data_IF_394554001914
#
_entry.id   IF_394554001914
#
_cell.length_a   1.000
_cell.length_b   1.000
_cell.length_c   1.000
_cell.angle_alpha   90.00
_cell.angle_beta   90.00
_cell.angle_gamma   90.00
#
_symmetry.space_group_name_H-M   'P 1'
#
loop_
_entity.id
_entity.type
_entity.pdbx_description
1 polymer ?
#
# COMPACT_ATOMS: atom_id res chain seq x y z
N UNK A 1 15.83 1.01 -11.22
CA UNK A 1 15.76 1.46 -10.05
C UNK A 1 14.55 1.55 -9.22
N UNK A 2 14.21 0.49 -8.42
CA UNK A 2 13.30 0.57 -7.33
C UNK A 2 12.92 1.46 -6.44
N UNK A 3 11.76 1.93 -6.08
CA UNK A 3 11.64 2.92 -5.33
C UNK A 3 9.53 3.31 -5.14
N UNK A 4 9.49 3.82 -3.36
CA UNK A 4 8.16 3.64 -3.30
C UNK A 4 7.82 5.54 -3.65
N UNK A 5 6.97 5.85 -4.80
CA UNK A 5 6.48 7.25 -4.84
C UNK A 5 6.53 8.12 -3.64
N UNK A 6 6.94 9.26 -4.11
CA UNK A 6 7.04 9.81 -2.68
C UNK A 6 5.31 10.50 -2.49
N UNK A 7 4.28 10.49 -3.34
CA UNK A 7 3.12 10.72 -3.38
C UNK A 7 2.35 9.99 -2.81
N UNK A 8 2.64 9.19 -1.66
CA UNK A 8 1.96 8.32 -0.65
C UNK A 8 0.57 8.65 0.11
N UNK A 9 0.47 9.99 0.03
CA UNK A 9 -0.16 10.60 0.80
C UNK A 9 -2.23 10.06 0.77
N UNK A 10 -2.07 9.58 -0.42
CA UNK A 10 -3.24 8.98 -1.34
C UNK A 10 -3.38 7.63 -1.11
N UNK A 11 -2.26 6.83 -0.17
CA UNK A 11 -2.27 5.56 -0.59
C UNK A 11 -1.60 4.81 -2.08
N UNK A 12 -1.16 3.92 -2.20
CA UNK A 12 -0.56 3.31 -2.90
C UNK A 12 -0.92 1.90 -3.02
N UNK A 13 -1.65 1.18 -3.67
CA UNK A 13 -2.42 -0.11 -3.54
C UNK A 13 -1.23 -1.06 -4.49
N UNK A 14 -1.14 -1.68 -4.07
CA UNK A 14 -0.79 -3.49 -4.63
C UNK A 14 -1.27 -4.41 -4.43
N UNK A 15 -1.88 -5.49 -5.57
CA UNK A 15 -2.71 -6.31 -5.80
C UNK A 15 -1.48 -8.08 -5.65
N UNK A 16 -2.19 -8.77 -5.65
CA UNK A 16 -1.48 -10.11 -5.73
C UNK A 16 -2.13 -10.23 -6.82
N UNK A 17 -1.03 -11.38 -7.11
CA UNK A 17 -1.69 -12.33 -8.59
C UNK A 17 -2.72 -12.93 -8.79
N UNK A 18 -3.28 -13.30 -7.78
CA UNK A 18 -4.30 -14.07 -8.15
C UNK A 18 -5.86 -12.67 -7.55
N UNK A 19 -4.94 -11.60 -7.14
CA UNK A 19 -6.54 -10.79 -7.12
C UNK A 19 -6.81 -10.94 -5.84
N UNK A 20 -6.87 -11.78 -4.69
CA UNK A 20 -7.09 -11.91 -3.27
C UNK A 20 -6.83 -10.96 -2.35
N UNK A 21 -5.71 -10.64 -2.10
CA UNK A 21 -5.27 -9.35 -1.39
C UNK A 21 -4.80 -8.30 -1.79
N UNK A 22 -4.89 -6.91 -1.16
CA UNK A 22 -4.06 -6.12 -1.00
C UNK A 22 -3.06 -5.64 -0.02
N UNK A 23 -1.96 -4.80 -0.39
CA UNK A 23 -1.66 -4.04 0.40
C UNK A 23 -1.70 -2.58 -0.44
N UNK A 24 -1.86 -2.00 0.86
CA UNK A 24 -2.06 -0.09 0.77
C UNK A 24 -0.69 0.39 1.39
N UNK A 25 -0.04 1.39 0.95
CA UNK A 25 1.25 2.34 1.65
C UNK A 25 0.57 3.89 1.42
N UNK A 26 0.49 4.14 2.87
CA UNK A 26 0.62 5.74 2.86
C UNK A 26 1.51 6.50 3.66
N UNK A 27 1.97 7.68 3.58
CA UNK A 27 2.52 7.85 4.15
C UNK A 27 2.13 8.18 5.36
N UNK A 28 2.83 8.68 6.67
CA UNK A 28 2.07 8.89 7.90
C UNK A 28 2.66 10.00 8.46
N UNK A 29 2.16 11.17 8.31
CA UNK A 29 2.35 12.71 8.16
C UNK A 29 2.38 13.36 9.91
N UNK A 30 1.77 12.46 10.47
CA UNK A 30 1.46 12.82 11.63
C UNK A 30 2.88 12.34 12.72
N UNK A 31 3.39 11.49 12.49
CA UNK A 31 4.74 10.95 12.86
C UNK A 31 5.45 12.26 13.53
N UNK A 32 5.92 12.49 14.53
CA UNK A 32 7.00 13.69 14.38
C UNK A 32 8.04 13.28 15.00
N UNK A 33 8.67 12.24 14.32
CA UNK A 33 10.06 11.67 14.01
C UNK A 33 10.76 13.24 13.64
N UNK A 34 11.66 13.78 13.63
CA UNK A 34 12.02 14.72 12.74
C UNK A 34 13.22 13.78 11.55
N UNK A 35 13.64 12.94 11.64
CA UNK A 35 14.69 12.18 11.49
C UNK A 35 14.20 10.72 10.79
N UNK A 36 13.04 10.54 10.38
CA UNK A 36 12.51 9.80 9.55
C UNK A 36 11.03 9.84 9.33
N UNK A 37 11.13 9.03 7.91
CA UNK A 37 9.55 8.83 7.83
C UNK A 37 9.40 7.89 7.94
N UNK A 38 8.12 7.68 8.40
CA UNK A 38 7.02 6.62 8.33
C UNK A 38 5.93 6.50 7.30
N UNK A 39 5.56 5.41 7.13
CA UNK A 39 4.45 4.44 6.15
C UNK A 39 3.96 3.39 6.65
N UNK A 40 2.30 3.53 6.67
CA UNK A 40 1.48 3.14 6.96
C UNK A 40 1.71 1.82 6.34
N UNK A 41 1.53 0.71 6.54
CA UNK A 41 0.85 -0.36 5.42
C UNK A 41 -0.19 -1.46 6.07
N UNK A 42 -1.15 -1.14 4.96
CA UNK A 42 -2.74 -1.53 5.50
C UNK A 42 -2.71 -3.44 4.43
N UNK A 43 -2.84 -4.20 5.19
CA UNK A 43 -3.70 -5.38 4.58
C UNK A 43 -4.58 -5.24 4.54
N UNK A 44 -5.02 -5.94 3.43
CA UNK A 44 -6.36 -6.09 3.16
C UNK A 44 -7.07 -7.47 2.23
N UNK A 45 -8.17 -7.81 2.12
CA UNK A 45 -8.13 -8.68 1.09
C UNK A 45 -9.30 -8.29 0.54
N UNK A 46 -9.70 -8.79 -1.04
CA UNK A 46 -10.44 -7.93 -1.95
C UNK A 46 -11.98 -8.95 -1.87
N UNK A 47 -12.98 -8.00 -1.36
CA UNK A 47 -14.48 -8.60 -1.35
C UNK A 47 -15.01 -8.26 -2.88
N UNK A 48 -16.11 -9.38 -3.37
CA UNK A 48 -16.77 -9.16 -4.36
C UNK A 48 -16.10 -9.85 -5.26
N UNK A 49 -16.88 -10.60 -6.26
CA UNK A 49 -16.21 -10.81 -7.41
C UNK A 49 -15.82 -9.96 -8.35
N UNK A 50 -16.60 -8.61 -8.35
CA UNK A 50 -15.95 -7.63 -9.66
C UNK A 50 -14.73 -6.86 -9.26
N UNK A 51 -14.48 -6.81 -7.86
CA UNK A 51 -13.59 -5.88 -7.39
C UNK A 51 -13.95 -4.34 -7.04
N UNK A 52 -15.27 -4.36 -7.12
CA UNK A 52 -15.60 -3.41 -6.91
C UNK A 52 -15.82 -2.66 -5.79
N UNK A 53 -16.24 -3.66 -4.98
CA UNK A 53 -16.50 -3.13 -3.15
C UNK A 53 -14.69 -3.16 -2.47
N UNK A 54 -15.19 -1.64 -1.87
CA UNK A 54 -13.09 -1.40 -1.57
C UNK A 54 -13.31 -2.63 -0.49
N UNK A 55 -11.98 -3.01 -0.87
CA UNK A 55 -11.51 -4.10 -0.01
C UNK A 55 -11.82 -4.34 1.28
N UNK A 56 -11.47 -5.14 2.24
CA UNK A 56 -11.60 -5.31 3.65
C UNK A 56 -10.44 -4.80 4.68
N UNK A 57 -9.97 -3.84 5.14
CA UNK A 57 -8.68 -4.02 5.70
C UNK A 57 -8.69 -4.46 7.26
N UNK A 58 -7.43 -5.07 7.12
CA UNK A 58 -7.85 -5.78 8.25
C UNK A 58 -6.70 -5.94 9.31
N UNK A 59 -5.33 -5.48 9.11
CA UNK A 59 -4.19 -5.30 9.66
C UNK A 59 -3.53 -3.77 9.27
N UNK A 60 -3.29 -2.88 10.03
CA UNK A 60 -2.14 -1.93 9.60
C UNK A 60 -0.92 -1.96 9.96
N UNK A 61 0.14 -1.86 9.79
CA UNK A 61 1.80 -1.59 10.53
C UNK A 61 1.99 -0.40 10.01
N UNK A 62 3.09 0.52 10.83
CA UNK A 62 3.73 1.28 10.70
C UNK A 62 4.91 0.83 10.53
N UNK A 63 5.69 1.28 9.43
CA UNK A 63 7.29 1.31 9.31
C UNK A 63 7.95 2.44 8.86
N UNK A 64 9.37 2.16 9.27
CA UNK A 64 10.28 3.58 8.08
C UNK A 64 10.32 3.43 6.78
N UNK A 65 10.05 4.46 6.45
CA UNK A 65 10.06 4.17 4.97
C UNK A 65 11.17 3.36 4.10
N UNK A 66 12.13 3.38 4.45
CA UNK A 66 13.27 2.56 4.21
C UNK A 66 12.84 0.62 3.88
N UNK A 67 12.30 0.68 5.24
CA UNK A 67 11.40 -0.86 5.49
C UNK A 67 10.57 -1.00 4.23
N UNK A 68 9.39 0.06 4.18
CA UNK A 68 8.42 -0.12 3.36
C UNK A 68 8.83 -0.36 2.19
N UNK A 69 10.14 0.57 1.58
CA UNK A 69 10.95 -0.01 0.12
C UNK A 69 11.15 -1.31 0.14
N UNK A 70 11.56 -2.05 1.02
CA UNK A 70 12.16 -3.46 1.30
C UNK A 70 10.67 -4.46 0.91
N UNK A 71 9.72 -4.08 1.85
CA UNK A 71 8.82 -4.32 1.78
C UNK A 71 8.28 -4.77 0.43
N UNK A 72 7.94 -3.48 -0.19
CA UNK A 72 7.12 -3.20 -1.65
C UNK A 72 8.17 -4.38 -2.40
N UNK A 73 9.19 -4.26 -2.83
CA UNK A 73 9.93 -4.43 -3.00
C UNK A 73 10.00 -6.19 -3.35
N UNK A 74 9.98 -6.83 -2.16
CA UNK A 74 9.82 -8.16 -2.22
C UNK A 74 8.28 -8.49 -2.38
N UNK A 75 7.31 -7.57 -2.47
CA UNK A 75 5.65 -8.09 -3.51
C UNK A 75 6.12 -7.80 -4.28
N UNK A 76 6.52 -7.07 -5.30
CA UNK A 76 6.79 -6.98 -6.77
C UNK A 76 7.79 -8.35 -7.11
N UNK A 77 8.79 -8.76 -6.35
CA UNK A 77 9.40 -9.66 -6.89
C UNK A 77 8.36 -11.01 -6.89
N UNK A 78 7.35 -11.17 -5.87
CA UNK A 78 6.33 -12.35 -5.57
C UNK A 78 5.07 -12.37 -6.76
N UNK A 79 5.40 -10.98 -7.67
CA UNK A 79 4.24 -10.52 -8.42
C UNK A 79 3.04 -10.04 -8.14
N UNK A 80 3.20 -9.41 -7.18
CA UNK A 80 2.26 -8.39 -7.00
C UNK A 80 2.73 -7.23 -7.34
N UNK A 81 1.31 -6.66 -8.04
CA UNK A 81 1.53 -5.41 -8.96
C UNK A 81 0.39 -3.99 -8.85
N UNK A 82 0.69 -2.92 -8.77
CA UNK A 82 0.42 -1.81 -8.76
C UNK A 82 -0.85 -1.71 -9.52
N UNK A 83 -1.86 -1.32 -8.62
CA UNK A 83 -3.51 -0.93 -9.07
C UNK A 83 -3.58 0.27 -8.10
N UNK A 84 -4.80 0.37 -9.80
CA UNK A 84 -5.21 2.17 -9.31
C UNK A 84 -6.91 1.84 -8.87
N UNK A 85 -7.24 0.43 -8.99
CA UNK A 85 -8.53 0.07 -8.94
C UNK A 85 -9.36 0.34 -7.71
N UNK A 86 -8.77 0.59 -7.01
CA UNK A 86 -9.30 1.48 -5.16
C UNK A 86 -8.87 2.89 -4.93
N UNK A 87 -7.98 3.17 -6.11
CA UNK A 87 -7.50 4.72 -5.38
C UNK A 87 -8.94 6.06 -5.71
N UNK A 88 -9.23 6.26 -5.18
CA UNK A 88 -10.37 7.46 -5.13
C UNK A 88 -9.87 8.72 -5.56
N UNK A 89 -10.68 8.62 -6.82
CA UNK A 89 -10.16 10.71 -7.78
C UNK A 89 -11.16 10.82 -6.96
N UNK A 90 -10.53 11.83 -6.11
CA UNK A 90 -11.34 12.64 -5.38
C UNK A 90 -11.25 13.86 -5.79
N UNK A 91 -12.26 14.68 -5.96
CA UNK A 91 -12.66 16.16 -6.83
C UNK A 91 -12.76 16.70 -5.74
#
# INVERSE_FOLDING_TARGET
MFFIPYLMARGYWLINSNRSEVRRFTENRANKDQFNKYVFIDNGKILGYLGKEPPLLQKREEVKIEEAREIWKKLIVQGWRRTKLFEKDHI
#
